data_IF_207826788193
#
_entry.id   IF_207826788193
#
_cell.length_a   1.000
_cell.length_b   1.000
_cell.length_c   1.000
_cell.angle_alpha   90.00
_cell.angle_beta   90.00
_cell.angle_gamma   90.00
#
_symmetry.space_group_name_H-M   'P 1'
#
loop_
_entity.id
_entity.type
_entity.pdbx_description
1 polymer ?
#
# COMPACT_ATOMS: atom_id res chain seq x y z
N UNK A 1 -16.47 -5.32 -28.28
CA UNK A 1 -15.16 -5.54 -27.24
C UNK A 1 -14.56 -3.66 -27.38
N UNK A 2 -14.82 -3.38 -26.24
CA UNK A 2 -14.21 -1.77 -25.82
C UNK A 2 -12.80 -2.15 -26.05
N UNK A 3 -12.01 -1.66 -26.48
CA UNK A 3 -10.75 -1.38 -26.05
C UNK A 3 -10.39 -0.21 -24.74
N UNK A 4 -10.13 -1.08 -23.89
CA UNK A 4 -10.12 -0.37 -22.55
C UNK A 4 -8.48 0.19 -22.73
N UNK A 5 -7.56 0.69 -23.53
CA UNK A 5 -6.59 1.16 -23.42
C UNK A 5 -6.79 2.64 -24.14
N UNK A 6 -6.57 3.07 -23.08
CA UNK A 6 -6.25 4.90 -23.33
C UNK A 6 -4.81 5.13 -24.58
N UNK A 7 -5.11 4.61 -25.43
CA UNK A 7 -3.48 5.11 -26.07
C UNK A 7 -3.25 6.84 -26.83
N UNK A 8 -2.42 7.30 -26.14
CA UNK A 8 -1.96 8.43 -26.42
C UNK A 8 -0.94 8.65 -27.53
N UNK A 9 -0.97 9.47 -28.33
CA UNK A 9 0.03 9.71 -29.65
C UNK A 9 1.24 8.61 -29.37
N UNK A 10 2.16 8.75 -28.73
CA UNK A 10 3.06 7.74 -28.25
C UNK A 10 3.02 6.70 -27.79
N UNK A 11 3.93 5.44 -28.66
CA UNK A 11 3.75 4.18 -27.91
C UNK A 11 4.09 3.28 -26.87
N UNK A 12 3.69 4.51 -25.61
CA UNK A 12 3.91 3.84 -24.60
C UNK A 12 2.80 4.07 -23.56
N UNK A 13 2.44 2.59 -22.50
CA UNK A 13 0.88 3.10 -22.22
C UNK A 13 1.29 3.40 -20.56
N UNK A 14 0.28 4.28 -20.04
CA UNK A 14 0.66 4.81 -18.66
C UNK A 14 0.43 3.94 -17.34
N UNK A 15 0.81 3.98 -16.12
CA UNK A 15 0.06 3.33 -15.25
C UNK A 15 -1.45 3.80 -14.53
N UNK A 16 -2.08 2.91 -14.45
CA UNK A 16 -3.77 3.24 -14.13
C UNK A 16 -3.80 3.58 -12.54
N UNK A 17 -2.65 3.40 -11.76
CA UNK A 17 -2.53 3.40 -10.58
C UNK A 17 -2.76 4.79 -9.90
N UNK A 18 -3.42 4.90 -8.25
CA UNK A 18 -3.77 6.01 -7.71
C UNK A 18 -3.39 5.62 -6.28
N UNK A 19 -2.93 6.61 -5.89
CA UNK A 19 -2.05 6.95 -4.33
C UNK A 19 -3.31 7.38 -3.52
N UNK A 20 -2.94 7.09 -2.19
CA UNK A 20 -3.73 7.72 -1.17
C UNK A 20 -3.08 9.09 -0.58
N UNK A 21 -3.73 9.97 -0.88
CA UNK A 21 -3.36 10.95 0.08
C UNK A 21 -4.25 11.74 1.22
N UNK A 22 -3.60 11.94 2.63
CA UNK A 22 -4.16 12.60 3.92
C UNK A 22 -5.07 13.73 4.21
N UNK A 23 -4.80 14.49 2.39
CA UNK A 23 -5.30 15.70 2.04
C UNK A 23 -6.57 15.79 1.16
N UNK A 24 -7.08 14.51 1.39
CA UNK A 24 -8.67 13.94 0.40
C UNK A 24 -8.01 14.06 -0.75
N UNK A 25 -6.67 14.30 -1.48
CA UNK A 25 -6.95 13.96 -3.00
C UNK A 25 -6.13 12.59 -3.08
N UNK A 26 -6.78 12.10 -4.42
CA UNK A 26 -6.11 11.03 -5.13
C UNK A 26 -5.27 11.28 -6.60
N UNK A 27 -4.05 11.50 -5.90
CA UNK A 27 -2.97 11.55 -7.15
C UNK A 27 -2.59 10.00 -8.16
N UNK A 28 -2.94 10.36 -9.38
CA UNK A 28 -2.73 9.23 -10.30
C UNK A 28 -1.34 9.10 -10.57
N UNK A 29 -1.04 7.74 -10.91
CA UNK A 29 0.89 7.77 -11.49
C UNK A 29 0.52 8.04 -12.92
N UNK A 30 1.78 8.60 -13.03
CA UNK A 30 2.37 9.18 -14.33
C UNK A 30 3.35 8.61 -14.95
N UNK A 31 3.75 7.01 -14.50
CA UNK A 31 4.57 6.55 -14.81
C UNK A 31 4.61 5.46 -16.17
N UNK A 32 5.12 5.51 -17.08
CA UNK A 32 5.11 4.24 -18.32
C UNK A 32 5.20 3.03 -17.28
N UNK A 33 4.89 2.13 -18.26
CA UNK A 33 4.72 0.88 -18.10
C UNK A 33 5.63 0.07 -18.71
N UNK A 34 6.46 -0.69 -18.57
CA UNK A 34 7.30 -1.92 -18.93
C UNK A 34 6.49 -2.88 -19.57
N UNK A 35 5.55 -3.56 -18.24
CA UNK A 35 4.66 -4.71 -18.46
C UNK A 35 3.01 -4.59 -18.68
N UNK A 36 2.65 -5.67 -20.37
CA UNK A 36 1.13 -5.18 -20.02
C UNK A 36 0.13 -5.99 -19.86
N UNK A 37 0.62 -6.47 -18.54
CA UNK A 37 -0.50 -7.33 -17.82
C UNK A 37 -1.58 -7.02 -17.10
N UNK A 38 -2.70 -6.81 -17.20
CA UNK A 38 -3.93 -6.89 -16.29
C UNK A 38 -4.16 -7.34 -15.54
N UNK A 39 -3.86 -6.47 -14.16
CA UNK A 39 -3.80 -7.53 -12.60
C UNK A 39 -4.91 -6.37 -12.15
N UNK A 40 -5.98 -6.95 -10.67
CA UNK A 40 -6.14 -6.25 -10.01
C UNK A 40 -5.93 -6.91 -8.56
N UNK A 41 -6.24 -6.03 -7.39
CA UNK A 41 -5.85 -6.50 -6.16
C UNK A 41 -6.77 -6.92 -5.50
N UNK A 42 -8.47 -7.18 -6.34
CA UNK A 42 -9.37 -8.30 -5.76
C UNK A 42 -10.45 -8.27 -7.12
N UNK A 43 -11.01 -9.45 -7.05
CA UNK A 43 -11.85 -9.69 -8.28
C UNK A 43 -13.36 -8.50 -8.30
N UNK A 44 -13.08 -7.71 -6.80
CA UNK A 44 -14.52 -6.82 -7.07
C UNK A 44 -13.88 -5.80 -8.07
N UNK A 45 -13.10 -5.34 -8.56
CA UNK A 45 -11.93 -4.29 -8.65
C UNK A 45 -11.76 -4.16 -10.10
N UNK A 46 -11.61 -3.07 -11.08
CA UNK A 46 -11.27 -3.42 -12.56
C UNK A 46 -9.69 -3.60 -12.37
N UNK A 47 -9.53 -4.44 -13.63
CA UNK A 47 -8.26 -4.58 -13.68
C UNK A 47 -7.39 -3.81 -14.44
N UNK A 48 -6.22 -3.97 -14.25
CA UNK A 48 -5.37 -2.07 -14.38
C UNK A 48 -4.29 -2.55 -14.91
N UNK A 49 -3.49 -1.70 -15.72
CA UNK A 49 -1.98 -1.92 -15.94
C UNK A 49 -1.17 -1.23 -14.91
N UNK A 50 0.23 -1.71 -14.49
CA UNK A 50 0.91 -1.16 -13.59
C UNK A 50 2.62 -0.52 -13.95
N UNK A 51 3.08 -0.05 -13.61
CA UNK A 51 4.24 0.27 -13.94
C UNK A 51 5.27 -0.33 -12.80
N UNK A 52 6.40 -0.62 -13.08
CA UNK A 52 7.30 -1.49 -12.07
C UNK A 52 7.29 -1.67 -10.76
N UNK A 53 7.15 -0.06 -10.07
CA UNK A 53 7.04 0.22 -8.73
C UNK A 53 5.89 -0.30 -8.30
N UNK A 54 4.41 0.21 -8.92
CA UNK A 54 3.22 -0.40 -8.58
C UNK A 54 3.35 -1.67 -8.73
N UNK A 55 3.65 -2.93 -9.49
CA UNK A 55 3.92 -4.15 -9.59
C UNK A 55 3.93 -4.67 -8.06
N UNK A 56 5.37 -3.91 -8.33
CA UNK A 56 6.16 -4.54 -7.03
C UNK A 56 5.40 -4.08 -5.81
N UNK A 57 4.51 -2.86 -5.46
CA UNK A 57 3.81 -2.78 -4.48
C UNK A 57 2.89 -3.52 -4.45
N UNK A 58 2.02 -4.28 -5.45
CA UNK A 58 1.12 -4.58 -5.31
C UNK A 58 1.04 -6.24 -5.26
N UNK A 59 1.91 -6.84 -5.61
CA UNK A 59 3.07 -7.92 -5.02
C UNK A 59 3.06 -8.11 -3.65
N UNK A 60 3.41 -7.00 -2.74
CA UNK A 60 3.63 -6.84 -1.02
C UNK A 60 2.72 -6.33 -1.18
N UNK A 61 1.21 -6.25 -1.29
CA UNK A 61 0.00 -5.88 -0.25
C UNK A 61 0.25 -4.65 -0.23
N UNK A 62 0.97 -4.18 -0.46
CA UNK A 62 0.40 -2.49 -0.54
C UNK A 62 -0.98 -1.83 -1.05
N UNK A 63 -1.65 -2.47 -1.96
CA UNK A 63 -2.57 -1.86 -2.89
C UNK A 63 -4.14 -2.38 -1.98
N UNK A 64 -4.75 -1.63 -1.00
CA UNK A 64 -6.04 -2.34 -0.26
C UNK A 64 -6.71 -2.29 -1.11
N UNK A 65 -7.30 -4.07 -1.50
CA UNK A 65 -8.11 -4.61 -2.01
C UNK A 65 -9.98 -3.95 -1.95
N UNK A 66 -9.78 -3.47 -0.99
CA UNK A 66 -11.24 -2.83 -0.81
C UNK A 66 -11.48 -1.66 -1.70
N UNK A 67 -10.32 -0.23 -1.82
CA UNK A 67 -10.58 0.10 -2.73
C UNK A 67 -9.60 0.48 -4.26
N UNK A 68 -8.82 0.19 -3.72
CA UNK A 68 -7.80 -0.10 -5.19
C UNK A 68 -6.56 0.91 -5.49
N UNK A 69 -6.55 1.84 -4.19
CA UNK A 69 -5.40 2.95 -4.03
C UNK A 69 -4.12 1.98 -3.37
N UNK A 70 -3.36 2.63 -3.37
CA UNK A 70 -1.77 2.42 -3.01
C UNK A 70 -1.54 3.02 -1.83
N UNK A 71 -1.28 2.72 -0.27
CA UNK A 71 -1.37 3.11 0.85
C UNK A 71 0.67 3.41 0.85
N UNK A 72 0.39 4.83 0.53
CA UNK A 72 1.31 5.11 0.25
C UNK A 72 1.98 6.67 1.26
N UNK A 73 1.04 7.52 1.74
CA UNK A 73 1.21 7.93 2.48
C UNK A 73 -0.16 8.44 3.32
N UNK A 74 0.24 8.88 4.56
CA UNK A 74 -0.20 8.60 6.00
C UNK A 74 -0.77 7.17 6.82
N UNK A 75 -1.42 7.83 7.54
CA UNK A 75 -2.00 6.62 8.35
C UNK A 75 -2.73 5.07 8.09
N UNK A 76 -2.50 4.40 8.20
CA UNK A 76 -2.71 3.02 7.23
C UNK A 76 -3.05 1.84 8.78
N UNK A 77 -3.59 0.63 8.38
CA UNK A 77 -3.40 -0.40 9.48
C UNK A 77 -2.64 -1.25 9.04
N UNK A 78 -1.56 -2.24 9.04
CA UNK A 78 -1.06 -3.10 8.62
C UNK A 78 -1.42 -4.29 9.78
N UNK A 79 -1.65 -5.68 8.76
CA UNK A 79 -1.71 -6.87 9.58
C UNK A 79 0.00 -7.57 9.19
N UNK A 80 0.36 -7.68 10.06
CA UNK A 80 1.55 -8.93 9.89
C UNK A 80 1.00 -10.46 9.56
N UNK A 81 1.02 -11.28 8.17
CA UNK A 81 0.58 -11.97 8.01
C UNK A 81 1.75 -13.15 8.29
N UNK A 82 1.94 -14.23 9.52
CA UNK A 82 2.84 -14.42 9.63
C UNK A 82 2.40 -16.04 9.33
N UNK A 83 1.94 -16.67 7.87
CA UNK A 83 2.11 -18.05 7.39
C UNK A 83 2.72 -18.77 8.01
N UNK A 84 3.34 -19.75 9.00
CA UNK A 84 4.50 -20.56 8.81
C UNK A 84 4.42 -21.28 7.70
N UNK A 85 4.25 -20.83 6.23
CA UNK A 85 4.13 -21.87 5.50
C UNK A 85 4.79 -21.50 4.36
N UNK A 86 5.13 -19.81 4.65
CA UNK A 86 5.57 -19.05 3.53
C UNK A 86 6.44 -18.32 3.95
N UNK A 87 7.68 -18.33 3.77
CA UNK A 87 9.13 -17.53 4.43
C UNK A 87 9.51 -16.00 4.33
N UNK A 88 8.08 -15.32 3.79
CA UNK A 88 7.91 -14.24 3.75
C UNK A 88 6.92 -13.23 4.88
N UNK A 89 7.39 -12.67 5.98
CA UNK A 89 6.27 -12.00 6.63
C UNK A 89 5.75 -10.96 5.79
N UNK A 90 4.60 -10.76 4.98
CA UNK A 90 4.11 -10.10 4.38
C UNK A 90 3.25 -8.74 5.20
N UNK A 91 3.62 -7.35 5.19
CA UNK A 91 2.62 -6.92 5.51
C UNK A 91 1.85 -6.07 4.74
N UNK A 92 0.55 -6.60 5.72
CA UNK A 92 -0.59 -6.30 4.32
C UNK A 92 -1.00 -4.99 4.92
N UNK A 93 -1.35 -3.94 4.11
CA UNK A 93 -1.59 -2.71 4.39
C UNK A 93 -3.12 -2.53 3.89
N UNK A 94 -3.72 -1.70 4.54
CA UNK A 94 -4.95 -1.26 3.96
C UNK A 94 -5.55 0.11 5.07
N UNK A 95 -6.22 0.77 4.36
CA UNK A 95 -7.12 1.40 4.99
C UNK A 95 -8.20 1.26 6.24
N UNK A 96 -7.99 2.14 7.60
CA UNK A 96 -9.02 1.92 8.17
C UNK A 96 -10.35 1.51 8.51
N UNK A 97 -11.11 2.56 7.36
CA UNK A 97 -12.59 2.69 6.53
C UNK A 97 -12.71 1.10 5.37
N UNK A 98 -11.35 0.55 4.88
CA UNK A 98 -11.37 -1.00 4.47
C UNK A 98 -11.59 -1.82 5.33
N UNK A 99 -11.52 -1.83 6.77
CA UNK A 99 -11.68 -3.33 7.39
C UNK A 99 -12.79 -4.27 6.89
N UNK A 100 -12.82 -5.70 6.92
CA UNK A 100 -13.84 -6.26 6.63
C UNK A 100 -14.55 -6.58 8.13
N UNK A 101 -15.68 -5.89 8.05
CA UNK A 101 -16.38 -5.67 9.60
C UNK A 101 -17.33 -7.51 9.61
N UNK A 102 -17.16 -8.27 9.98
CA UNK A 102 -18.26 -9.51 10.30
C UNK A 102 -19.34 -9.01 10.72
N UNK A 103 -20.09 -9.61 10.46
CA UNK A 103 -21.40 -9.51 11.53
C UNK A 103 -21.20 -9.13 13.13
N UNK A 104 -21.80 -8.81 13.93
CA UNK A 104 -21.35 -8.03 15.41
C UNK A 104 -20.84 -9.13 16.79
N UNK A 105 -20.35 -10.02 16.41
CA UNK A 105 -19.75 -10.90 16.89
C UNK A 105 -18.72 -11.54 16.83
N UNK A 106 -17.80 -10.78 15.36
CA UNK A 106 -16.34 -11.34 14.93
C UNK A 106 -15.95 -10.08 15.43
N UNK A 107 -14.02 -9.89 15.44
CA UNK A 107 -13.40 -9.00 15.18
C UNK A 107 -13.66 -8.83 14.22
N UNK A 108 -12.90 -7.42 13.60
CA UNK A 108 -12.42 -6.99 12.71
C UNK A 108 -11.59 -7.63 11.51
N UNK A 109 -12.11 -7.77 9.93
CA UNK A 109 -11.10 -8.68 9.20
C UNK A 109 -9.82 -8.28 8.17
N UNK A 110 -9.22 -8.63 8.17
CA UNK A 110 -7.94 -8.40 7.24
C UNK A 110 -8.52 -8.12 5.86
N UNK A 111 -8.80 -7.44 4.73
CA UNK A 111 -9.13 -7.47 3.26
C UNK A 111 -8.59 -8.16 2.65
N UNK A 112 -7.51 -8.40 2.97
CA UNK A 112 -5.97 -9.52 1.95
C UNK A 112 -5.91 -11.30 2.11
N UNK A 113 -6.31 -11.34 3.80
CA UNK A 113 -5.91 -12.49 4.19
C UNK A 113 -7.05 -13.30 4.69
N UNK A 114 -8.35 -12.25 5.17
CA UNK A 114 -9.56 -12.60 5.70
C UNK A 114 -8.96 -13.19 7.71
N UNK A 115 -7.77 -12.97 7.70
CA UNK A 115 -7.84 -13.00 9.30
C UNK A 115 -8.23 -12.28 10.18
N UNK A 116 -8.43 -12.41 11.33
CA UNK A 116 -9.16 -11.40 12.63
C UNK A 116 -8.35 -11.65 13.71
N UNK A 117 -7.79 -9.98 13.43
CA UNK A 117 -6.90 -9.82 14.72
C UNK A 117 -6.67 -8.53 15.00
N UNK A 118 -6.07 -7.81 16.20
CA UNK A 118 -5.71 -6.49 16.36
C UNK A 118 -4.46 -5.94 15.08
N UNK A 119 -4.79 -4.99 15.07
CA UNK A 119 -3.85 -4.67 13.45
C UNK A 119 -3.31 -3.43 13.93
N UNK A 120 -1.98 -2.93 13.77
CA UNK A 120 -1.03 -2.18 14.03
C UNK A 120 -1.70 -0.44 13.16
N UNK A 121 -1.53 0.39 13.90
CA UNK A 121 -1.58 1.19 13.28
C UNK A 121 0.33 1.75 12.43
N UNK A 122 0.25 2.13 10.88
CA UNK A 122 1.14 2.19 10.71
C UNK A 122 0.97 3.62 9.90
N UNK A 123 2.09 4.49 10.19
CA UNK A 123 2.48 5.99 9.58
C UNK A 123 3.00 5.55 8.64
N UNK A 124 2.85 6.05 7.20
CA UNK A 124 3.50 5.93 5.89
C UNK A 124 4.48 7.55 5.25
N UNK A 125 5.30 7.55 5.20
CA UNK A 125 6.09 8.91 4.94
C UNK A 125 6.85 8.74 3.37
N UNK A 126 6.62 9.55 2.15
CA UNK A 126 6.47 9.15 1.08
C UNK A 126 7.96 10.64 0.62
N UNK A 127 9.15 10.15 0.29
CA UNK A 127 9.69 10.98 -0.38
C UNK A 127 10.62 10.63 -1.68
N UNK A 128 10.47 11.63 -2.20
CA UNK A 128 10.94 11.83 -3.82
C UNK A 128 12.52 12.09 -4.03
N UNK A 129 13.30 11.70 -4.75
CA UNK A 129 14.06 12.10 -5.30
C UNK A 129 15.57 10.82 -4.07
N UNK A 130 16.81 11.79 -4.68
CA UNK A 130 18.22 11.83 -4.05
C UNK A 130 18.43 12.38 -2.45
N UNK A 131 17.03 12.52 -1.40
CA UNK A 131 17.20 13.06 -0.28
C UNK A 131 17.52 12.42 0.91
N UNK A 132 18.78 11.59 0.72
CA UNK A 132 18.94 10.67 1.97
C UNK A 132 19.04 11.97 3.23
N UNK A 133 18.30 10.94 3.87
CA UNK A 133 18.98 11.13 5.72
C UNK A 133 18.25 11.91 6.18
N UNK A 134 17.02 12.95 6.19
CA UNK A 134 16.88 13.73 7.70
C UNK A 134 15.31 12.64 8.40
N UNK A 135 14.71 11.87 7.89
CA UNK A 135 13.55 11.13 8.58
C UNK A 135 14.12 9.95 9.67
N UNK A 136 15.30 9.80 9.14
CA UNK A 136 16.00 8.48 10.09
C UNK A 136 16.78 9.17 11.45
N UNK A 137 16.64 10.45 11.75
CA UNK A 137 17.46 11.14 12.70
C UNK A 137 16.59 12.36 13.45
N UNK A 138 15.36 12.15 13.38
CA UNK A 138 14.54 12.61 14.77
C UNK A 138 13.82 11.59 15.47
N UNK A 139 14.73 11.82 16.34
CA UNK A 139 14.11 11.53 18.03
C UNK A 139 14.92 9.88 18.20
N UNK A 140 16.18 10.23 18.92
CA UNK A 140 16.65 8.95 19.34
C UNK A 140 16.38 8.94 20.91
N UNK A 141 15.13 9.04 21.34
CA UNK A 141 14.25 9.34 22.61
C UNK A 141 12.88 8.51 22.75
N UNK A 142 12.58 7.58 21.71
CA UNK A 142 11.43 6.83 21.29
C UNK A 142 11.92 5.86 20.14
N UNK A 143 11.24 4.64 20.96
CA UNK A 143 11.65 2.94 19.94
C UNK A 143 10.93 2.54 19.26
N UNK A 144 10.86 3.87 17.98
CA UNK A 144 9.68 4.03 16.80
C UNK A 144 10.75 3.28 15.49
N UNK A 145 10.71 2.00 15.29
CA UNK A 145 11.21 1.51 14.02
C UNK A 145 10.91 1.56 12.81
N UNK A 146 11.87 2.86 12.08
CA UNK A 146 11.66 3.51 10.99
C UNK A 146 11.96 2.25 10.02
N UNK A 147 10.84 2.16 8.94
CA UNK A 147 11.54 0.89 8.02
C UNK A 147 11.61 1.55 6.77
N UNK A 148 12.31 1.88 5.81
CA UNK A 148 11.89 1.68 4.23
C UNK A 148 11.50 0.79 3.71
N UNK A 149 10.07 0.57 3.55
CA UNK A 149 9.64 -0.65 2.78
C UNK A 149 9.37 -0.56 1.16
N UNK A 150 10.71 0.94 0.90
CA UNK A 150 10.74 0.63 -0.96
C UNK A 150 12.33 0.90 -1.36
N UNK A 151 13.24 0.02 0.16
CA UNK A 151 15.06 0.55 -0.16
C UNK A 151 15.66 -0.17 -1.65
N UNK A 152 14.42 -1.41 -2.08
CA UNK A 152 14.74 -1.77 -3.79
C UNK A 152 14.66 -0.73 -4.66
N UNK A 153 14.12 0.30 -4.34
CA UNK A 153 13.63 1.83 -5.87
C UNK A 153 14.87 2.63 -5.25
N UNK A 154 15.36 3.07 -6.43
CA UNK A 154 16.05 4.82 -6.41
C UNK A 154 14.94 5.76 -6.07
N UNK A 155 15.36 6.33 -5.81
CA UNK A 155 14.30 8.04 -5.76
C UNK A 155 12.74 7.51 -5.24
N UNK A 156 12.49 6.35 -5.04
CA UNK A 156 11.20 6.30 -4.68
C UNK A 156 11.06 5.81 -3.42
N UNK A 157 10.96 6.63 -1.94
CA UNK A 157 11.26 5.89 -0.30
C UNK A 157 9.89 6.19 0.07
N UNK A 158 9.33 5.16 0.55
CA UNK A 158 8.29 5.59 1.65
C UNK A 158 8.70 4.45 2.94
N UNK A 159 8.92 5.55 3.61
CA UNK A 159 8.96 5.07 5.46
C UNK A 159 7.61 4.66 5.73
N UNK A 160 7.86 3.54 6.80
CA UNK A 160 6.70 3.03 7.52
C UNK A 160 7.69 3.13 8.99
N UNK A 161 6.62 4.17 10.10
CA UNK A 161 6.93 3.95 11.65
C UNK A 161 5.75 3.43 11.82
N UNK A 162 5.69 1.93 12.95
CA UNK A 162 4.19 1.97 13.90
C UNK A 162 4.73 2.80 14.45
N UNK A 163 2.91 3.26 14.61
CA UNK A 163 2.58 4.21 16.05
C UNK A 163 2.17 3.86 16.89
N UNK A 164 2.42 3.58 18.16
CA UNK A 164 2.35 2.46 19.39
C UNK A 164 1.20 3.48 19.77
N UNK A 165 -0.17 3.32 19.63
CA UNK A 165 -1.19 3.98 20.35
C UNK A 165 -2.11 2.96 20.35
N UNK A 166 -2.80 2.63 21.32
CA UNK A 166 -3.60 1.47 22.18
C UNK A 166 -4.37 0.77 20.87
N UNK A 167 -3.93 -0.57 21.71
CA UNK A 167 -5.08 -1.31 20.56
C UNK A 167 -6.50 -0.84 20.44
N UNK A 168 -7.29 -0.61 19.52
CA UNK A 168 -7.99 -0.19 18.86
C UNK A 168 -9.78 -0.95 19.66
N UNK A 169 -10.19 -0.20 21.11
CA UNK A 169 -11.21 -0.30 21.08
C UNK A 169 -12.47 0.10 20.35
N UNK A 170 -12.89 -0.79 19.47
CA UNK A 170 -14.26 -0.52 18.98
C UNK A 170 -15.36 -0.33 20.06
#
# INVERSE_FOLDING_TARGET
>A
MANIFVKTNSQNYQCQSFHWDPKLLIVPCTKAVSQHHLLTPSSNLKHKIFCDIHLWRLKNHHCCPKCGYFCTQGTFLCCKYDQAMKETNENHLFHRRCLLVPDSCFPPGCPHCCMFSDFKNVHLSYVFGNENSQIANRNSDEQDEVLNITDKFQNYHIFMTTQDDQSVNL
#
